data_IF_652786599870
#
_entry.id   IF_652786599870
#
_cell.length_a   1.000
_cell.length_b   1.000
_cell.length_c   1.000
_cell.angle_alpha   90.00
_cell.angle_beta   90.00
_cell.angle_gamma   90.00
#
_symmetry.space_group_name_H-M   'P 1'
#
loop_
_entity.id
_entity.type
_entity.pdbx_description
1 polymer ?
#
# COMPACT_ATOMS: atom_id res chain seq x y z
N UNK A 1 7.22 -7.89 -1.35
CA UNK A 1 6.86 -7.88 -2.39
C UNK A 1 5.44 -8.01 -2.99
N UNK A 2 4.94 -8.08 -3.53
CA UNK A 2 3.05 -7.57 -4.61
C UNK A 2 3.03 -7.23 -5.32
N UNK A 3 4.29 -6.03 -6.37
CA UNK A 3 3.92 -5.53 -7.33
C UNK A 3 3.41 -6.56 -8.63
N UNK A 4 4.11 -8.09 -8.89
CA UNK A 4 3.73 -8.63 -9.91
C UNK A 4 1.89 -9.22 -9.48
N UNK A 5 2.26 -9.58 -8.86
CA UNK A 5 0.65 -10.13 -8.38
C UNK A 5 -0.70 -8.82 -8.34
N UNK A 6 -0.14 -7.66 -8.08
CA UNK A 6 -1.19 -6.26 -7.92
C UNK A 6 -0.93 -6.39 -10.00
N UNK A 7 -0.21 -6.48 -10.59
CA UNK A 7 -0.27 -6.19 -12.17
C UNK A 7 -1.28 -7.17 -12.62
N UNK A 8 -1.15 -8.45 -12.36
CA UNK A 8 -1.53 -9.95 -13.13
C UNK A 8 -3.14 -9.34 -12.45
N UNK A 9 -3.46 -9.21 -11.17
CA UNK A 9 -4.59 -9.13 -10.42
C UNK A 9 -5.52 -8.07 -11.61
N UNK A 10 -4.80 -6.88 -11.67
CA UNK A 10 -5.62 -5.70 -12.24
C UNK A 10 -5.53 -6.05 -13.39
N UNK A 11 -4.86 -6.71 -14.84
CA UNK A 11 -5.12 -6.73 -15.96
C UNK A 11 -5.92 -8.10 -16.10
N UNK A 12 -6.29 -9.33 -15.11
CA UNK A 12 -6.88 -10.30 -15.41
C UNK A 12 -8.86 -9.07 -15.15
N UNK A 13 -8.53 -8.01 -14.30
CA UNK A 13 -9.97 -7.72 -14.02
C UNK A 13 -10.43 -6.81 -14.73
N UNK A 14 -9.23 -6.16 -15.84
CA UNK A 14 -9.86 -5.67 -16.55
C UNK A 14 -10.22 -6.67 -17.91
N UNK A 15 -9.65 -7.48 -18.19
CA UNK A 15 -10.20 -8.81 -19.13
C UNK A 15 -11.44 -9.22 -18.38
N UNK A 16 -11.74 -9.57 -17.52
CA UNK A 16 -13.18 -9.53 -16.81
C UNK A 16 -14.13 -9.03 -17.17
N UNK A 17 -13.97 -7.41 -17.11
CA UNK A 17 -14.95 -6.30 -17.00
C UNK A 17 -15.05 -5.76 -19.00
N UNK A 18 -13.98 -6.47 -19.34
CA UNK A 18 -14.43 -5.58 -20.94
C UNK A 18 -13.56 -4.45 -20.91
N UNK A 19 -12.48 -3.90 -19.97
CA UNK A 19 -11.77 -3.06 -20.19
C UNK A 19 -10.47 -3.03 -20.88
N UNK A 20 -9.71 -2.14 -21.27
CA UNK A 20 -8.42 -2.20 -22.10
C UNK A 20 -7.59 -2.54 -20.94
N UNK A 21 -6.65 -3.91 -21.61
CA UNK A 21 -5.60 -3.97 -20.81
C UNK A 21 -4.36 -3.37 -20.91
N UNK A 22 -3.95 -2.71 -19.67
CA UNK A 22 -2.69 -1.47 -19.10
C UNK A 22 -1.59 -2.35 -18.99
N UNK A 23 -0.80 -1.89 -19.58
CA UNK A 23 1.04 -1.99 -19.40
C UNK A 23 0.89 -2.23 -18.05
N UNK A 24 2.11 -3.10 -17.78
CA UNK A 24 2.68 -3.02 -15.81
C UNK A 24 3.13 -1.74 -15.81
N UNK A 25 3.66 -0.95 -16.66
CA UNK A 25 4.23 0.26 -16.25
C UNK A 25 3.30 1.60 -16.22
N UNK A 26 2.04 1.51 -16.75
CA UNK A 26 1.00 2.15 -16.11
C UNK A 26 0.72 1.86 -15.13
N UNK A 27 -0.01 0.49 -15.08
CA UNK A 27 -0.05 -0.13 -13.42
C UNK A 27 0.62 0.08 -12.00
N UNK A 28 1.92 0.38 -12.27
CA UNK A 28 3.07 0.66 -11.20
C UNK A 28 3.06 1.96 -10.89
N UNK A 29 2.47 2.96 -11.72
CA UNK A 29 2.40 4.37 -11.50
C UNK A 29 0.87 4.20 -10.26
N UNK A 30 -0.05 3.68 -10.49
CA UNK A 30 -1.03 4.02 -9.11
C UNK A 30 -0.46 3.14 -7.94
N UNK A 31 0.41 2.80 -7.68
CA UNK A 31 0.66 1.85 -6.85
C UNK A 31 0.92 2.44 -5.69
N UNK A 32 0.48 2.11 -4.86
CA UNK A 32 0.47 2.99 -3.09
C UNK A 32 -0.88 3.53 -3.17
N UNK A 33 -1.76 4.01 -4.08
CA UNK A 33 -3.20 4.76 -4.37
C UNK A 33 -4.45 3.76 -3.69
N UNK A 34 -5.49 4.10 -2.95
CA UNK A 34 -6.93 3.52 -2.51
C UNK A 34 -7.03 2.35 -4.10
N UNK A 35 -7.73 1.49 -4.06
CA UNK A 35 -8.11 0.58 -5.41
C UNK A 35 -8.93 1.31 -6.06
N UNK A 36 -10.19 1.97 -5.24
CA UNK A 36 -10.76 3.02 -6.05
C UNK A 36 -10.07 4.17 -7.01
N UNK A 37 -8.87 4.68 -6.23
CA UNK A 37 -8.63 5.71 -7.36
C UNK A 37 -8.15 5.56 -8.25
N UNK A 38 -6.87 4.15 -8.01
CA UNK A 38 -6.18 3.72 -8.62
C UNK A 38 -6.90 3.29 -10.33
N UNK A 39 -8.41 2.67 -9.75
CA UNK A 39 -8.81 2.56 -11.24
C UNK A 39 -9.82 3.29 -11.70
N UNK A 40 -9.88 4.81 -10.93
CA UNK A 40 -10.40 6.08 -11.87
C UNK A 40 -9.36 6.83 -12.35
N UNK A 41 -8.14 6.68 -11.82
CA UNK A 41 -6.87 7.08 -13.04
C UNK A 41 -6.85 6.37 -14.38
N UNK A 42 -7.04 5.19 -14.20
CA UNK A 42 -6.88 4.29 -15.16
C UNK A 42 -7.82 4.09 -16.16
N UNK A 43 -8.72 4.35 -15.93
CA UNK A 43 -10.27 4.42 -16.47
C UNK A 43 -10.94 5.28 -16.58
N UNK A 44 -10.77 6.96 -16.50
CA UNK A 44 -11.75 8.32 -15.88
C UNK A 44 -12.79 7.80 -16.57
N UNK A 45 -13.47 7.29 -17.71
CA UNK A 45 -14.56 6.97 -17.83
C UNK A 45 -15.38 5.58 -17.12
N UNK A 46 -14.88 4.85 -16.32
CA UNK A 46 -15.60 4.27 -16.23
C UNK A 46 -16.11 4.89 -14.29
N UNK A 47 -17.76 3.89 -14.76
CA UNK A 47 -19.01 4.58 -14.05
C UNK A 47 -18.51 3.93 -12.67
N UNK A 48 -19.47 4.28 -10.81
CA UNK A 48 -19.23 3.91 -10.17
C UNK A 48 -19.46 2.19 -9.78
N UNK A 49 -20.69 1.76 -10.54
CA UNK A 49 -21.05 -0.03 -10.36
C UNK A 49 -19.64 -0.64 -11.07
N UNK A 50 -19.06 0.45 -12.06
CA UNK A 50 -17.95 -0.24 -13.28
C UNK A 50 -17.26 -0.47 -11.89
N UNK A 51 -16.56 0.26 -11.92
CA UNK A 51 -15.38 0.27 -10.49
C UNK A 51 -15.73 -0.42 -9.08
N UNK A 52 -16.97 -0.76 -8.66
CA UNK A 52 -17.31 -1.45 -7.59
C UNK A 52 -17.27 -3.29 -8.49
N UNK A 53 -17.36 -3.12 -9.62
CA UNK A 53 -17.51 -4.80 -10.04
C UNK A 53 -16.04 -5.31 -10.10
N UNK A 54 -15.16 -4.15 -10.59
CA UNK A 54 -13.89 -4.06 -11.06
C UNK A 54 -12.99 -4.60 -9.53
N UNK A 55 -13.83 -3.84 -8.69
CA UNK A 55 -12.57 -3.83 -7.01
C UNK A 55 -12.76 -5.19 -6.70
N UNK A 56 -13.96 -5.84 -6.83
CA UNK A 56 -14.46 -7.09 -6.78
C UNK A 56 -13.77 -8.31 -7.19
N UNK A 57 -13.61 -7.95 -8.47
CA UNK A 57 -13.02 -9.12 -9.17
C UNK A 57 -11.64 -8.73 -8.89
N UNK A 58 -11.15 -7.78 -8.77
CA UNK A 58 -9.29 -7.42 -8.47
C UNK A 58 -9.51 -8.32 -7.03
N UNK A 59 -9.98 -8.43 -5.98
CA UNK A 59 -9.95 -8.63 -4.68
C UNK A 59 -9.60 -10.45 -5.25
N UNK A 60 -11.06 -10.62 -6.18
CA UNK A 60 -10.73 -12.34 -6.12
C UNK A 60 -9.96 -12.70 -6.55
N UNK A 61 -9.10 -12.00 -7.71
CA UNK A 61 -7.76 -12.33 -8.55
C UNK A 61 -6.99 -12.69 -7.71
N UNK A 62 -6.49 -11.27 -6.92
CA UNK A 62 -5.20 -10.94 -6.33
C UNK A 62 -5.58 -11.96 -5.09
N UNK A 63 -6.29 -12.54 -4.65
CA UNK A 63 -6.22 -13.81 -3.19
C UNK A 63 -6.26 -14.87 -4.10
N UNK A 64 -6.09 -15.25 -5.38
CA UNK A 64 -6.10 -16.30 -5.57
C UNK A 64 -4.25 -16.46 -6.32
N UNK A 65 -3.76 -14.99 -6.92
CA UNK A 65 -2.69 -15.29 -6.73
C UNK A 65 -1.31 -14.46 -6.47
N UNK A 66 -1.74 -14.14 -5.34
CA UNK A 66 -0.62 -13.46 -4.41
C UNK A 66 -0.41 -14.49 -3.44
N UNK A 67 1.13 -14.19 -3.42
CA UNK A 67 2.05 -15.12 -2.73
C UNK A 67 2.96 -14.36 -2.56
N UNK A 68 2.40 -13.24 -1.58
CA UNK A 68 3.98 -12.32 -1.00
C UNK A 68 4.82 -13.01 0.15
N UNK A 69 5.94 -12.14 -0.77
CA UNK A 69 7.23 -12.56 -0.43
C UNK A 69 7.93 -11.14 0.11
N UNK A 70 9.08 -11.44 1.37
CA UNK A 70 9.78 -10.59 1.63
C UNK A 70 10.66 -9.97 0.75
N UNK A 71 11.07 -8.98 0.87
CA UNK A 71 12.48 -8.67 0.07
C UNK A 71 13.85 -9.05 1.08
N UNK A 72 15.10 -8.82 0.86
CA UNK A 72 16.11 -9.71 1.68
C UNK A 72 16.18 -8.64 2.53
N UNK A 73 16.21 -9.33 4.03
CA UNK A 73 17.01 -8.50 5.04
C UNK A 73 15.35 -8.13 5.70
N UNK A 74 14.68 -7.71 5.65
CA UNK A 74 13.03 -7.22 6.26
C UNK A 74 12.78 -7.95 7.54
N UNK A 75 12.82 -9.19 7.46
CA UNK A 75 12.73 -9.78 8.63
C UNK A 75 13.75 -9.38 9.60
N UNK A 76 14.62 -9.65 9.64
CA UNK A 76 15.85 -9.01 10.30
C UNK A 76 15.91 -7.61 10.82
N UNK A 77 15.56 -6.95 9.49
CA UNK A 77 15.58 -5.49 10.62
C UNK A 77 14.32 -5.10 10.96
N UNK A 78 12.89 -5.62 10.59
CA UNK A 78 11.68 -5.22 12.27
C UNK A 78 12.26 -5.76 13.30
N UNK A 79 12.84 -6.96 13.36
CA UNK A 79 12.97 -7.28 14.55
C UNK A 79 14.24 -6.76 15.27
N UNK A 80 15.03 -6.10 14.42
CA UNK A 80 16.64 -5.42 15.19
C UNK A 80 15.79 -3.80 15.38
N UNK A 81 14.96 -3.45 14.78
CA UNK A 81 14.04 -2.11 14.96
C UNK A 81 13.22 -2.40 16.62
N UNK A 82 12.26 -3.34 16.26
CA UNK A 82 12.10 -3.64 17.88
C UNK A 82 12.67 -4.03 19.12
N UNK A 83 13.58 -4.44 18.92
CA UNK A 83 15.33 -4.56 19.89
C UNK A 83 15.74 -3.23 20.63
N UNK A 84 15.57 -2.31 19.42
CA UNK A 84 16.03 -0.87 19.69
C UNK A 84 14.76 -0.32 20.06
N UNK A 85 13.78 -0.67 20.72
CA UNK A 85 12.52 0.26 21.27
C UNK A 85 11.78 1.09 20.28
N UNK A 86 12.01 0.74 19.09
CA UNK A 86 10.99 1.62 17.87
C UNK A 86 9.71 0.71 18.14
N UNK A 87 8.90 1.48 17.81
CA UNK A 87 7.10 1.28 17.86
C UNK A 87 7.47 1.38 16.06
N UNK A 88 6.71 0.13 15.52
CA UNK A 88 6.15 -0.20 13.95
C UNK A 88 4.73 0.30 13.65
N UNK A 89 4.29 0.67 12.87
CA UNK A 89 3.00 0.68 12.06
C UNK A 89 3.15 0.38 11.00
N UNK A 90 2.00 0.20 10.14
CA UNK A 90 1.38 0.46 8.88
C UNK A 90 1.20 1.10 8.73
N UNK A 91 0.87 2.42 7.42
CA UNK A 91 0.26 2.85 6.75
C UNK A 91 0.29 2.54 5.09
N UNK A 92 -0.89 1.95 4.62
CA UNK A 92 -0.87 1.51 3.16
C UNK A 92 -2.29 1.86 2.35
N UNK A 93 -2.46 1.83 1.17
CA UNK A 93 -3.51 1.62 0.16
C UNK A 93 -4.18 0.50 0.13
N UNK A 94 -3.66 -0.84 0.88
CA UNK A 94 -4.53 -1.68 0.45
C UNK A 94 -5.86 -1.61 1.94
N UNK A 95 -6.76 -2.42 1.38
CA UNK A 95 -7.93 -2.78 2.08
C UNK A 95 -7.26 -3.49 3.17
N UNK A 96 -7.89 -3.23 4.66
CA UNK A 96 -7.99 -4.13 5.75
C UNK A 96 -7.98 -5.46 6.15
N UNK A 97 -8.66 -5.80 5.31
CA UNK A 97 -8.80 -7.53 5.09
C UNK A 97 -7.44 -8.00 4.10
N UNK A 98 -7.40 -7.00 3.44
CA UNK A 98 -5.94 -7.95 2.37
C UNK A 98 -4.86 -7.53 2.63
N UNK A 99 -4.38 -6.30 3.82
CA UNK A 99 -2.99 -6.51 4.47
C UNK A 99 -3.20 -7.46 5.84
N UNK A 100 -4.23 -7.32 5.99
CA UNK A 100 -4.28 -8.90 7.15
C UNK A 100 -3.67 -10.09 7.55
N UNK A 101 -4.61 -10.01 5.52
CA UNK A 101 -3.94 -11.55 5.10
C UNK A 101 -2.83 -11.98 4.78
N UNK A 102 -1.96 -10.72 3.87
CA UNK A 102 -0.73 -10.44 3.64
C UNK A 102 0.13 -10.65 5.02
N UNK A 103 -0.17 -10.47 5.75
CA UNK A 103 0.57 -9.87 7.27
C UNK A 103 0.44 -11.10 8.10
N UNK A 104 -0.41 -12.07 7.98
CA UNK A 104 -0.51 -13.61 8.53
C UNK A 104 0.24 -14.38 7.95
N UNK A 105 0.15 -14.21 6.35
CA UNK A 105 1.06 -15.16 5.31
C UNK A 105 2.59 -14.94 5.62
N UNK A 106 2.68 -13.80 6.10
CA UNK A 106 4.08 -13.87 6.35
C UNK A 106 4.46 -13.93 7.62
N UNK A 107 4.14 -13.96 8.94
CA UNK A 107 3.87 -14.16 10.27
C UNK A 107 4.48 -12.85 10.59
N UNK A 108 3.87 -11.69 10.06
CA UNK A 108 4.07 -10.41 10.50
C UNK A 108 3.47 -9.53 11.45
N UNK A 109 2.60 -9.99 11.86
CA UNK A 109 1.45 -9.36 12.50
C UNK A 109 1.83 -9.26 13.75
N UNK A 110 3.04 -9.76 14.37
CA UNK A 110 3.22 -9.12 15.74
C UNK A 110 4.34 -8.45 15.89
N UNK A 111 5.24 -7.67 14.37
CA UNK A 111 5.63 -6.32 14.58
C UNK A 111 5.00 -5.51 14.26
N UNK A 112 3.81 -5.03 13.89
CA UNK A 112 3.09 -3.82 13.95
C UNK A 112 2.19 -3.23 14.99
N UNK A 113 2.33 -2.22 15.70
CA UNK A 113 1.63 -1.76 16.76
C UNK A 113 0.27 -1.60 16.75
N UNK A 114 0.18 -0.70 15.07
CA UNK A 114 -1.01 -0.06 14.73
C UNK A 114 -0.70 -0.31 13.28
N UNK A 115 -2.07 -0.51 12.28
CA UNK A 115 -2.40 -0.56 11.27
C UNK A 115 -3.05 0.00 10.32
N UNK A 116 -3.25 1.25 9.35
CA UNK A 116 -3.93 2.13 8.83
C UNK A 116 -4.13 1.89 7.50
N UNK A 117 -5.62 1.89 7.17
CA UNK A 117 -5.30 0.88 5.45
C UNK A 117 -6.31 2.02 4.74
N UNK A 118 -6.42 2.55 3.51
CA UNK A 118 -7.27 3.03 2.50
C UNK A 118 -8.98 3.20 2.62
N UNK A 119 -9.71 2.11 3.54
CA UNK A 119 -11.00 1.49 3.28
C UNK A 119 -10.73 1.93 4.95
N UNK A 120 -10.54 2.68 6.04
CA UNK A 120 -10.73 2.54 6.64
C UNK A 120 -10.64 4.61 7.31
N UNK A 121 -9.57 5.02 6.63
CA UNK A 121 -8.71 5.60 6.60
C UNK A 121 -8.22 7.45 5.13
N UNK A 122 -8.87 7.91 5.39
CA UNK A 122 -8.56 8.73 3.78
C UNK A 122 -7.25 8.43 3.33
N UNK A 123 -7.10 8.04 1.90
CA UNK A 123 -6.00 7.42 1.07
C UNK A 123 -5.21 8.30 1.03
N UNK A 124 -3.72 7.86 0.66
CA UNK A 124 -2.43 8.39 0.50
C UNK A 124 -2.54 9.30 -0.79
N UNK A 125 -2.13 11.08 -1.21
CA UNK A 125 -1.11 11.64 -0.09
C UNK A 125 -1.77 12.03 1.30
N UNK A 126 -3.10 11.65 1.38
CA UNK A 126 -3.28 12.74 3.07
C UNK A 126 -3.03 12.57 3.78
N UNK A 127 -2.60 13.15 4.69
CA UNK A 127 -1.50 12.33 5.81
C UNK A 127 -2.35 11.84 7.25
N UNK A 128 -3.92 11.56 6.97
CA UNK A 128 -4.75 11.17 7.86
C UNK A 128 -4.02 9.93 8.67
N UNK A 129 -3.69 9.35 7.61
CA UNK A 129 -2.98 7.69 8.36
C UNK A 129 -1.68 7.86 8.81
N UNK A 130 -1.10 8.71 8.96
CA UNK A 130 0.47 9.29 10.04
C UNK A 130 -0.19 9.96 10.95
N UNK A 131 -1.32 10.87 10.76
CA UNK A 131 -1.81 11.29 12.10
C UNK A 131 -2.46 10.72 12.97
N UNK A 132 -3.36 9.46 12.65
CA UNK A 132 -3.89 8.38 13.73
C UNK A 132 -2.93 7.84 14.31
N UNK A 133 -1.93 7.51 13.48
CA UNK A 133 -0.98 6.73 13.89
C UNK A 133 0.02 7.10 15.19
N UNK A 134 0.44 8.74 14.84
CA UNK A 134 1.06 9.24 15.79
C UNK A 134 0.28 9.20 17.41
N UNK A 135 -0.94 9.74 16.82
CA UNK A 135 -2.24 10.09 17.52
C UNK A 135 -2.40 8.56 18.86
N UNK A 136 -2.84 7.18 17.72
CA UNK A 136 -2.63 6.17 19.18
C UNK A 136 -1.49 5.80 19.25
N UNK A 137 -0.50 6.18 19.00
CA UNK A 137 0.67 5.92 19.59
C UNK A 137 1.27 7.07 20.64
N UNK A 138 0.45 8.19 20.66
CA UNK A 138 1.46 9.13 21.85
C UNK A 138 2.80 9.58 21.36
N UNK A 139 2.89 9.25 20.51
CA UNK A 139 4.50 9.60 19.62
C UNK A 139 4.45 11.22 19.06
N UNK A 140 4.84 11.74 18.96
CA UNK A 140 5.41 13.61 18.09
C UNK A 140 5.54 13.04 17.15
N UNK A 141 5.23 13.87 15.71
CA UNK A 141 6.09 13.56 14.64
C UNK A 141 7.27 13.81 14.28
N UNK A 142 7.93 14.25 14.98
CA UNK A 142 9.35 14.51 14.71
C UNK A 142 10.22 13.37 15.20
N UNK A 143 9.62 12.81 15.71
CA UNK A 143 10.06 11.42 16.56
C UNK A 143 9.60 9.69 15.57
N UNK A 144 8.96 10.43 14.68
CA UNK A 144 8.50 9.39 13.43
C UNK A 144 9.16 10.05 12.28
N UNK A 145 9.35 8.58 11.29
CA UNK A 145 9.67 8.63 10.38
C UNK A 145 9.06 7.67 9.14
N UNK A 146 8.42 8.04 8.04
CA UNK A 146 7.54 7.18 7.22
C UNK A 146 8.50 6.32 6.14
N UNK A 147 8.62 5.35 5.93
CA UNK A 147 9.49 4.49 4.63
C UNK A 147 8.62 4.09 3.86
N UNK A 148 8.66 4.36 2.36
CA UNK A 148 7.49 4.09 1.39
C UNK A 148 8.52 3.79 0.22
N UNK A 149 7.99 3.02 -0.39
CA UNK A 149 8.41 2.89 -2.16
C UNK A 149 7.98 3.65 -2.79
N UNK A 150 6.67 4.28 -2.73
CA UNK A 150 6.41 5.20 -4.40
C UNK A 150 6.25 6.44 -3.48
N UNK A 151 6.09 7.77 -4.51
CA UNK A 151 5.79 9.39 -4.47
C UNK A 151 4.64 9.57 -3.14
N UNK A 152 4.20 8.87 -3.14
CA UNK A 152 2.66 8.47 -2.68
C UNK A 152 2.81 8.99 -0.90
N UNK A 153 3.84 8.05 -0.74
CA UNK A 153 4.65 7.56 0.86
C UNK A 153 5.03 8.94 1.22
N UNK A 154 5.76 9.43 0.45
CA UNK A 154 6.62 10.91 0.68
C UNK A 154 6.04 12.07 0.47
N UNK A 155 4.98 12.40 -0.08
CA UNK A 155 4.35 13.24 0.22
C UNK A 155 2.92 13.29 1.27
N UNK A 156 2.57 11.97 1.35
CA UNK A 156 1.54 11.63 2.57
C UNK A 156 2.91 12.57 3.59
N UNK A 157 3.84 12.07 3.72
CA UNK A 157 4.51 12.11 4.77
C UNK A 157 4.98 13.66 5.04
N UNK A 158 5.17 14.10 4.04
CA UNK A 158 5.35 15.83 3.63
C UNK A 158 4.19 16.67 4.48
N UNK A 159 2.66 15.98 3.97
CA UNK A 159 1.62 16.50 4.41
C UNK A 159 1.37 16.44 5.53
N UNK A 160 2.38 15.58 6.17
CA UNK A 160 2.09 15.42 7.41
C UNK A 160 3.15 15.91 8.20
N UNK A 161 4.27 16.91 8.09
CA UNK A 161 5.43 17.26 8.18
C UNK A 161 5.90 16.21 9.04
N UNK A 162 5.95 15.46 8.23
CA UNK A 162 7.03 14.16 9.21
C UNK A 162 8.11 13.64 8.12
N UNK A 163 9.45 13.47 8.60
CA UNK A 163 10.15 12.72 7.90
C UNK A 163 9.85 11.60 7.40
N UNK A 164 10.53 11.34 6.12
CA UNK A 164 10.70 10.86 5.10
C UNK A 164 11.72 9.82 4.63
N UNK A 165 11.91 8.68 4.13
CA UNK A 165 12.71 7.91 3.45
C UNK A 165 12.28 6.79 2.49
N UNK A 166 12.61 6.86 1.11
CA UNK A 166 12.27 6.47 0.27
C UNK A 166 13.20 5.42 -0.31
N UNK A 167 12.63 3.85 -0.50
CA UNK A 167 13.91 2.98 -1.06
C UNK A 167 13.45 2.94 -2.62
N UNK A 168 14.28 2.51 -3.36
CA UNK A 168 14.39 2.19 -4.28
C UNK A 168 14.06 0.90 -4.93
N UNK A 169 13.60 -0.57 -3.89
CA UNK A 169 13.44 -1.47 -4.83
C UNK A 169 11.85 -1.80 -4.88
N UNK A 170 11.19 -1.02 -4.90
CA UNK A 170 10.04 -1.25 -4.33
C UNK A 170 9.17 -0.88 -5.89
N UNK A 171 8.14 -0.13 -5.66
CA UNK A 171 7.40 -0.02 -7.00
C UNK A 171 7.31 1.28 -8.23
N UNK A 172 7.85 2.28 -7.63
CA UNK A 172 8.14 3.39 -8.15
C UNK A 172 10.09 3.41 -7.95
N UNK A 173 10.32 4.07 -9.44
CA UNK A 173 11.55 4.43 -9.74
C UNK A 173 12.27 5.28 -8.65
N UNK A 174 13.98 5.84 -9.05
CA UNK A 174 14.20 7.15 -8.42
C UNK A 174 14.07 8.10 -8.93
N UNK A 175 13.79 7.67 -10.31
CA UNK A 175 13.53 9.12 -11.69
C UNK A 175 12.18 9.70 -10.83
N UNK A 176 11.33 9.10 -10.06
CA UNK A 176 10.42 9.41 -9.80
C UNK A 176 9.95 10.83 -8.89
#
# INVERSE_FOLDING_TARGET
DSLNSIVAAFQRSAADIGFDILKRSEISQIVGLSLSEAIQILYPDAKTNEIQRFSTLYSKHYRLINDPVLFPGIERMLQNLILSGCLIAVATGKSRQGLKRDLDKLNLTKFFKITKTADLSAPKPNPQMLDEICEELFIDRDNAVMIGDTDFDVIMAQNADMRSIAVSYGAHSKER
#
